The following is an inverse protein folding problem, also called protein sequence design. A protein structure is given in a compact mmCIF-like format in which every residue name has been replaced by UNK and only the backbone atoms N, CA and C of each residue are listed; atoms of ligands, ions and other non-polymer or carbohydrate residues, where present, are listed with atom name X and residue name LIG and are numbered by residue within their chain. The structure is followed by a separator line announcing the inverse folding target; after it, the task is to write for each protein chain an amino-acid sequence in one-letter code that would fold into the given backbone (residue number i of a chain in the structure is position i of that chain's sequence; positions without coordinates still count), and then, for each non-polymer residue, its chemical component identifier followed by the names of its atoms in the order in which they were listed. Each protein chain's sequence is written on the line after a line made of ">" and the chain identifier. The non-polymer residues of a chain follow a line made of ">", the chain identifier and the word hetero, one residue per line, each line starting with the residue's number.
data_IF_428849685352
#
_entry.id   IF_428849685352
#
_cell.length_a   1.000
_cell.length_b   1.000
_cell.length_c   1.000
_cell.angle_alpha   90.00
_cell.angle_beta   90.00
_cell.angle_gamma   90.00
#
_symmetry.space_group_name_H-M   'P 1'
#
loop_
_entity.id
_entity.type
_entity.pdbx_description
1 polymer ?
#
# COMPACT_ATOMS: atom_id res chain seq x y z
N UNK A 1 18.56 21.12 16.93
CA UNK A 1 17.33 21.48 16.21
C UNK A 1 17.13 19.63 15.80
N UNK A 2 15.69 19.78 16.36
CA UNK A 2 15.15 18.39 16.33
C UNK A 2 14.60 18.07 14.83
N UNK A 3 15.18 16.65 14.14
CA UNK A 3 14.56 16.18 12.87
C UNK A 3 13.95 15.15 13.28
N UNK A 4 12.52 15.38 13.11
CA UNK A 4 11.32 13.89 12.53
C UNK A 4 11.50 13.75 11.62
N UNK A 5 11.12 12.61 10.87
CA UNK A 5 10.86 11.31 9.99
C UNK A 5 10.16 10.90 10.44
N UNK A 6 8.53 10.34 9.65
CA UNK A 6 8.67 8.90 9.63
C UNK A 6 8.31 8.72 8.60
N UNK A 7 8.23 7.88 8.00
CA UNK A 7 8.35 6.81 7.01
C UNK A 7 6.85 5.74 6.73
N UNK A 8 5.94 5.77 6.19
CA UNK A 8 4.89 4.73 6.01
C UNK A 8 4.34 4.20 4.74
N UNK A 9 3.76 3.08 5.24
CA UNK A 9 3.04 2.42 3.70
C UNK A 9 1.88 2.35 3.46
N UNK A 10 1.29 1.27 2.77
CA UNK A 10 -0.33 0.98 2.61
C UNK A 10 -0.76 0.80 3.79
N UNK A 11 -0.43 -0.06 5.14
CA UNK A 11 -0.49 -0.40 5.87
C UNK A 11 -1.60 0.53 6.71
N UNK A 12 -0.95 1.59 6.80
CA UNK A 12 -1.66 2.93 7.45
C UNK A 12 -2.82 3.07 7.25
N UNK A 13 -3.17 2.59 5.88
CA UNK A 13 -4.45 3.27 4.73
C UNK A 13 -5.64 1.95 5.38
N UNK A 14 -5.55 0.75 6.09
CA UNK A 14 -5.85 -0.39 5.91
C UNK A 14 -7.11 -0.41 6.84
N UNK A 15 -6.95 0.46 7.90
CA UNK A 15 -7.97 0.41 9.10
C UNK A 15 -9.20 1.56 7.84
N UNK A 16 -9.07 2.74 7.04
CA UNK A 16 -9.57 3.60 6.47
C UNK A 16 -10.75 2.88 5.23
N UNK A 17 -10.41 1.48 4.72
CA UNK A 17 -10.77 0.99 4.18
C UNK A 17 -10.32 0.68 2.45
N UNK A 18 -8.77 1.09 2.43
CA UNK A 18 -8.07 0.75 1.28
C UNK A 18 -7.37 -0.01 1.69
N UNK A 19 -7.71 -0.80 0.97
CA UNK A 19 -6.81 -2.55 0.26
C UNK A 19 -5.29 -2.05 0.33
N UNK A 20 -4.98 -2.96 0.98
CA UNK A 20 -3.04 -3.17 0.85
C UNK A 20 -3.20 -4.31 -0.18
N UNK A 21 -1.55 -3.85 -1.15
CA UNK A 21 -1.06 -5.33 -1.70
C UNK A 21 -0.83 -6.19 -1.26
N UNK A 22 -0.86 -6.51 0.25
CA UNK A 22 -0.86 -7.97 0.81
C UNK A 22 -1.66 -8.22 1.50
N UNK A 23 -2.90 -7.73 1.16
CA UNK A 23 -3.97 -8.23 1.55
C UNK A 23 -4.34 -10.03 1.23
N UNK A 24 -4.79 -10.74 1.73
CA UNK A 24 -5.17 -12.30 1.64
C UNK A 24 -4.73 -13.02 0.00
N UNK A 25 -5.21 -12.02 -1.06
CA UNK A 25 -4.80 -12.46 -2.21
C UNK A 25 -3.72 -11.72 -3.04
N UNK A 26 -3.37 -10.82 -2.73
CA UNK A 26 -2.04 -9.96 -3.21
C UNK A 26 -2.43 -8.78 -4.14
N UNK A 27 -3.74 -8.93 -4.37
CA UNK A 27 -4.27 -8.40 -5.94
C UNK A 27 -4.75 -6.82 -5.04
N UNK A 28 -4.56 -5.99 -6.00
CA UNK A 28 -5.27 -4.30 -5.91
C UNK A 28 -6.31 -4.18 -6.74
N UNK A 29 -7.61 -4.07 -6.37
CA UNK A 29 -8.76 -3.94 -7.39
C UNK A 29 -9.07 -5.27 -8.31
N UNK A 30 -8.44 -6.31 -7.76
CA UNK A 30 -8.28 -7.99 -8.39
C UNK A 30 -6.91 -8.08 -9.93
N UNK A 31 -6.18 -6.95 -9.42
CA UNK A 31 -5.57 -6.95 -11.00
C UNK A 31 -3.80 -7.26 -10.24
N UNK A 32 -2.83 -7.90 -10.52
CA UNK A 32 -1.65 -7.78 -9.59
C UNK A 32 -1.29 -6.51 -10.10
N UNK A 33 -0.23 -6.32 -9.27
CA UNK A 33 0.34 -4.70 -9.14
C UNK A 33 1.38 -4.71 -10.52
N UNK A 34 1.82 -5.49 -10.62
CA UNK A 34 3.05 -5.77 -12.38
C UNK A 34 2.31 -5.17 -13.58
N UNK A 35 1.10 -5.88 -12.96
CA UNK A 35 -0.06 -5.40 -14.42
C UNK A 35 -0.10 -3.96 -15.05
N UNK A 36 -0.66 -3.08 -13.78
CA UNK A 36 -1.28 -1.93 -13.53
C UNK A 36 -0.23 -0.42 -13.44
N UNK A 37 1.11 -1.23 -12.52
CA UNK A 37 2.04 -0.16 -12.29
C UNK A 37 3.37 -0.41 -12.57
N UNK A 38 3.63 -0.63 -13.78
CA UNK A 38 4.68 -0.59 -14.72
C UNK A 38 5.85 0.56 -14.78
N UNK A 39 7.17 1.03 -14.75
CA UNK A 39 7.04 2.33 -15.08
C UNK A 39 6.90 2.74 -17.19
#
# INVERSE_FOLDING_TARGET
>A
MKKLVVFSGAGMSAESGISTFRDSNGLWENYRIEDVATP
#
